data_IF_870265654180
#
_entry.id   IF_870265654180
#
_cell.length_a   1.000
_cell.length_b   1.000
_cell.length_c   1.000
_cell.angle_alpha   90.00
_cell.angle_beta   90.00
_cell.angle_gamma   90.00
#
_symmetry.space_group_name_H-M   'P 1'
#
loop_
_entity.id
_entity.type
_entity.pdbx_description
1 polymer ?
#
# COMPACT_ATOMS: atom_id res chain seq x y z
N UNK A 1 -16.41 -12.78 -18.85
CA UNK A 1 -16.05 -13.01 -17.07
C UNK A 1 -14.80 -13.67 -16.91
N UNK A 2 -14.35 -13.36 -16.25
CA UNK A 2 -12.64 -13.43 -15.87
C UNK A 2 -12.66 -15.16 -15.82
N UNK A 3 -12.39 -16.14 -16.73
CA UNK A 3 -12.18 -17.52 -16.82
C UNK A 3 -10.70 -18.03 -15.87
N UNK A 4 -10.04 -17.33 -14.80
CA UNK A 4 -8.90 -17.23 -13.92
C UNK A 4 -8.99 -17.04 -13.04
N UNK A 5 -8.81 -18.04 -12.18
CA UNK A 5 -8.54 -18.42 -10.17
C UNK A 5 -8.25 -17.14 -10.14
N UNK A 6 -8.39 -16.05 -9.08
CA UNK A 6 -7.47 -14.86 -8.51
C UNK A 6 -6.03 -15.33 -7.91
N UNK A 7 -5.20 -14.69 -8.46
CA UNK A 7 -3.90 -14.98 -8.03
C UNK A 7 -3.63 -14.93 -6.45
N UNK A 8 -2.97 -15.48 -5.49
CA UNK A 8 -2.73 -15.12 -4.62
C UNK A 8 -1.17 -14.70 -4.16
N UNK A 9 -1.15 -14.20 -3.29
CA UNK A 9 0.65 -13.83 -2.64
C UNK A 9 0.51 -13.54 -1.20
N UNK A 10 1.85 -14.24 -0.58
CA UNK A 10 2.00 -14.59 0.83
C UNK A 10 2.63 -12.77 0.77
N UNK A 11 2.61 -12.20 1.59
CA UNK A 11 3.43 -10.88 2.49
C UNK A 11 3.35 -10.62 3.76
N UNK A 12 4.80 -10.07 3.74
CA UNK A 12 4.95 -10.38 5.47
C UNK A 12 6.31 -9.10 5.51
N UNK A 13 6.20 -8.53 6.92
CA UNK A 13 7.39 -7.71 7.33
C UNK A 13 7.01 -7.54 8.97
N UNK A 14 8.39 -6.87 9.29
CA UNK A 14 8.78 -6.59 10.85
C UNK A 14 7.60 -5.68 10.96
N UNK A 15 7.74 -4.76 10.44
CA UNK A 15 6.59 -3.24 10.88
C UNK A 15 6.05 -2.83 9.53
N UNK A 16 4.73 -2.54 9.47
CA UNK A 16 3.88 -1.76 8.74
C UNK A 16 3.22 -0.92 9.03
N UNK A 17 2.68 0.63 8.04
CA UNK A 17 2.14 0.95 8.73
C UNK A 17 1.32 2.04 7.50
N UNK A 18 0.04 1.72 7.49
CA UNK A 18 -1.35 1.64 6.73
C UNK A 18 -1.52 3.17 7.45
N UNK A 19 -1.19 4.15 6.82
CA UNK A 19 -2.02 5.47 7.70
C UNK A 19 -3.17 5.53 7.65
N UNK A 20 -3.61 5.92 8.71
CA UNK A 20 -5.37 6.67 8.68
C UNK A 20 -5.21 8.24 8.28
N UNK A 21 -5.85 7.96 7.28
CA UNK A 21 -5.87 10.04 6.23
C UNK A 21 -6.41 10.87 7.71
N UNK A 22 -7.08 10.65 8.72
CA UNK A 22 -7.84 11.81 9.60
C UNK A 22 -6.40 11.64 10.50
N UNK A 23 -5.51 10.95 10.23
CA UNK A 23 -3.99 11.06 11.49
C UNK A 23 -2.86 11.08 10.41
N UNK A 24 -2.55 12.10 10.29
CA UNK A 24 -1.49 12.70 9.07
C UNK A 24 -0.71 13.20 10.31
N UNK A 25 -0.33 14.04 11.04
CA UNK A 25 0.38 14.57 11.77
C UNK A 25 0.74 13.37 12.93
N UNK A 26 0.54 12.73 13.04
CA UNK A 26 0.73 11.77 14.41
C UNK A 26 0.49 10.49 13.18
N UNK A 27 1.23 9.65 12.34
CA UNK A 27 0.48 8.45 11.94
C UNK A 27 0.05 7.49 12.71
N UNK A 28 -0.84 6.77 12.92
CA UNK A 28 -1.49 5.92 13.44
C UNK A 28 -2.18 4.72 12.22
N UNK A 29 -1.40 3.70 11.87
CA UNK A 29 -2.06 2.77 10.87
C UNK A 29 -3.65 2.15 11.22
N UNK A 30 -4.16 1.74 10.10
CA UNK A 30 -4.78 1.03 9.96
C UNK A 30 -4.46 -0.41 10.93
N UNK A 31 -5.97 -1.11 11.74
CA UNK A 31 -4.99 -2.57 12.13
C UNK A 31 -4.88 -3.17 10.94
N UNK A 32 -5.15 -3.85 9.58
CA UNK A 32 -5.23 -4.38 8.52
C UNK A 32 -4.40 -3.66 7.49
N UNK A 33 -3.94 -4.42 6.62
CA UNK A 33 -3.68 -3.53 5.12
C UNK A 33 -4.45 -2.77 4.55
N UNK A 34 -5.06 -2.02 3.74
CA UNK A 34 -5.78 -1.02 2.65
C UNK A 34 -5.62 -2.16 1.18
N UNK A 35 -6.48 -1.97 1.03
CA UNK A 35 -6.67 -2.60 -0.61
C UNK A 35 -5.79 -1.93 -1.59
N UNK A 36 -6.05 -0.44 -1.33
CA UNK A 36 -4.87 0.38 -2.55
C UNK A 36 -2.91 0.01 -1.92
N UNK A 37 -3.40 -0.03 -0.80
CA UNK A 37 -1.57 -0.51 -0.44
C UNK A 37 -1.25 -1.97 -0.84
N UNK A 38 -2.14 -2.86 -0.76
CA UNK A 38 -2.13 -4.13 -1.58
C UNK A 38 -1.90 -4.13 -3.13
N UNK A 39 -2.79 -3.11 -3.46
CA UNK A 39 -2.56 -3.07 -5.25
C UNK A 39 -1.30 -2.37 -5.34
N UNK A 40 -0.89 -1.14 -4.45
CA UNK A 40 0.46 -0.99 -4.99
C UNK A 40 1.95 -1.77 -4.87
N UNK A 41 2.01 -2.79 -3.94
CA UNK A 41 2.58 -3.96 -3.34
C UNK A 41 2.64 -4.94 -4.81
N UNK A 42 1.50 -5.57 -5.20
CA UNK A 42 1.64 -6.07 -6.47
C UNK A 42 2.23 -5.27 -7.48
N UNK A 43 1.80 -3.92 -7.90
CA UNK A 43 1.99 -3.17 -8.86
C UNK A 43 3.84 -3.36 -8.61
N UNK A 44 4.53 -3.09 -7.46
CA UNK A 44 6.06 -3.03 -6.90
C UNK A 44 6.57 -4.52 -7.64
N UNK A 45 5.82 -5.89 -7.52
CA UNK A 45 6.05 -6.63 -7.67
C UNK A 45 6.03 -6.67 -9.49
N UNK A 46 5.00 -6.31 -10.43
CA UNK A 46 4.51 -6.45 -11.67
C UNK A 46 3.53 -5.61 -11.82
N UNK A 47 4.00 -4.75 -12.69
CA UNK A 47 2.24 -3.74 -13.49
C UNK A 47 3.18 -3.85 -15.10
N UNK A 48 1.89 -3.44 -15.51
CA UNK A 48 2.21 -2.72 -17.08
C UNK A 48 0.86 -1.89 -17.29
N UNK A 49 0.87 -0.91 -18.52
CA UNK A 49 0.12 -0.19 -18.59
C UNK A 49 -1.09 -0.21 -18.95
N UNK A 50 -1.09 -1.60 -19.26
CA UNK A 50 -2.57 -2.30 -20.54
C UNK A 50 -3.28 -2.73 -19.14
N UNK A 51 -2.93 -2.93 -18.10
CA UNK A 51 -4.01 -3.51 -16.91
C UNK A 51 -3.70 -2.72 -15.70
N UNK A 52 -4.49 -3.33 -14.62
CA UNK A 52 -4.91 -2.62 -13.44
C UNK A 52 -4.85 -4.38 -12.21
N UNK A 53 -4.32 -4.17 -11.21
CA UNK A 53 -4.68 -4.99 -10.21
C UNK A 53 -6.18 -4.66 -9.76
N UNK A 54 -7.11 -5.57 -9.51
CA UNK A 54 -8.40 -5.58 -9.16
C UNK A 54 -8.09 -6.66 -7.47
N UNK A 55 -7.62 -5.67 -6.20
CA UNK A 55 -8.14 -6.70 -5.17
C UNK A 55 -9.09 -7.08 -4.79
N UNK A 56 -9.34 -8.31 -4.58
CA UNK A 56 -10.45 -9.32 -3.94
C UNK A 56 -10.87 -9.65 -2.71
N UNK A 57 -9.39 -9.64 -2.04
CA UNK A 57 -9.23 -10.56 -0.50
C UNK A 57 -8.38 -9.88 -0.05
N UNK A 58 -8.03 -10.14 1.42
CA UNK A 58 -6.72 -9.61 1.90
C UNK A 58 -7.33 -10.59 3.54
N UNK A 59 -6.10 -11.98 3.78
CA UNK A 59 -6.01 -12.66 4.71
C UNK A 59 -5.16 -12.21 5.56
N UNK A 60 -5.51 -12.26 6.79
CA UNK A 60 -4.71 -11.63 8.02
C UNK A 60 -3.88 -12.68 8.35
N UNK A 61 -2.89 -13.42 8.39
CA UNK A 61 -2.55 -14.35 9.33
C UNK A 61 -1.98 -15.02 10.73
N UNK A 62 -1.44 -13.03 11.11
CA UNK A 62 -0.80 -12.96 12.51
C UNK A 62 -1.97 -12.25 13.00
N UNK A 63 -1.69 -12.34 14.09
CA UNK A 63 -2.54 -11.25 15.51
C UNK A 63 -1.92 -9.97 14.75
N UNK A 64 -2.78 -8.87 15.32
CA UNK A 64 -2.17 -7.66 15.02
C UNK A 64 -2.44 -7.10 16.15
N UNK A 65 -0.52 -6.32 15.96
CA UNK A 65 -0.03 -5.68 17.29
C UNK A 65 0.60 -4.99 17.03
N UNK A 66 0.55 -3.70 17.69
CA UNK A 66 1.08 -2.70 17.30
C UNK A 66 2.75 -2.51 17.86
N UNK A 67 3.32 -1.08 17.43
CA UNK A 67 4.54 -0.50 18.15
C UNK A 67 4.47 0.54 17.59
N UNK A 68 5.11 1.48 18.72
CA UNK A 68 5.20 2.70 18.64
C UNK A 68 6.83 3.33 18.37
N UNK A 69 6.62 3.71 17.36
CA UNK A 69 7.93 4.56 17.20
C UNK A 69 7.71 6.31 17.27
N UNK A 70 9.47 6.91 17.46
CA UNK A 70 9.49 8.34 17.37
C UNK A 70 10.72 8.57 16.08
N UNK A 71 10.42 9.56 15.07
CA UNK A 71 11.41 9.62 14.32
C UNK A 71 11.08 11.07 14.25
N UNK A 72 12.31 11.98 13.74
CA UNK A 72 12.66 13.56 12.98
C UNK A 72 11.96 13.42 11.77
N UNK A 73 10.91 14.32 11.90
CA UNK A 73 10.65 14.88 10.51
C UNK A 73 10.52 15.88 10.18
N UNK A 74 11.10 16.47 9.01
CA UNK A 74 11.13 17.82 7.94
C UNK A 74 9.63 17.91 8.27
N UNK A 75 9.69 19.78 8.68
CA UNK A 75 7.93 19.97 8.94
C UNK A 75 7.55 20.65 7.25
N UNK A 76 8.61 21.38 6.53
CA UNK A 76 8.34 22.08 5.85
C UNK A 76 9.51 21.57 4.42
N UNK A 77 8.44 21.67 3.14
CA UNK A 77 9.31 21.48 2.04
C UNK A 77 10.18 22.89 1.74
N UNK A 78 11.56 23.21 1.05
CA UNK A 78 11.82 24.49 1.34
C UNK A 78 11.45 24.77 -0.13
N UNK A 79 11.02 26.12 -0.01
CA UNK A 79 10.20 27.37 -0.89
C UNK A 79 11.50 27.50 -1.67
N UNK A 80 11.01 27.55 -3.46
CA UNK A 80 11.91 27.84 -4.59
C UNK A 80 11.54 29.61 -4.16
N UNK A 81 11.05 29.80 -4.08
CA UNK A 81 11.30 31.83 -4.35
C UNK A 81 12.22 32.13 -3.15
N UNK A 82 11.79 31.41 -1.89
CA UNK A 82 12.55 32.07 -0.84
C UNK A 82 14.18 31.90 -1.52
N UNK A 83 14.80 30.43 -1.57
CA UNK A 83 16.00 29.87 -2.38
C UNK A 83 16.56 30.73 -3.18
N UNK A 84 15.43 31.68 -4.05
CA UNK A 84 15.80 32.40 -5.63
C UNK A 84 16.08 33.51 -4.88
N UNK A 85 15.43 34.03 -3.93
CA UNK A 85 15.80 35.19 -3.22
C UNK A 85 16.93 35.55 -2.44
N UNK A 86 17.31 34.02 -1.69
CA UNK A 86 18.45 33.98 -0.93
C UNK A 86 19.99 34.20 -1.99
N UNK A 87 19.57 33.57 -2.98
CA UNK A 87 20.93 33.59 -3.95
C UNK A 87 21.13 35.00 -4.37
N UNK A 88 20.27 35.53 -4.21
CA UNK A 88 19.94 36.95 -5.15
C UNK A 88 21.00 38.02 -4.31
N UNK A 89 20.40 37.89 -3.11
CA UNK A 89 20.64 38.85 -1.62
C UNK A 89 22.06 38.31 -1.06
N UNK A 90 22.41 36.90 -1.60
CA UNK A 90 23.70 36.49 -1.01
C UNK A 90 23.90 36.17 0.35
N UNK A 91 22.72 36.04 1.49
CA UNK A 91 21.93 35.86 2.53
C UNK A 91 20.67 35.12 2.68
N UNK A 92 20.75 34.17 3.36
CA UNK A 92 19.55 33.08 3.91
C UNK A 92 20.03 31.46 3.58
N UNK A 93 19.67 30.68 4.30
CA UNK A 93 19.97 29.44 4.16
C UNK A 93 18.47 28.89 4.28
N UNK A 94 18.40 27.31 4.10
CA UNK A 94 17.19 26.31 4.47
C UNK A 94 17.89 25.40 5.05
N UNK A 95 17.88 25.24 6.79
CA UNK A 95 18.45 24.18 7.42
C UNK A 95 17.28 22.80 8.03
N UNK A 96 17.21 22.27 7.34
CA UNK A 96 16.07 20.88 7.98
C UNK A 96 16.36 20.62 9.31
N UNK A 97 17.50 20.78 10.01
CA UNK A 97 17.65 20.24 11.13
C UNK A 97 17.22 21.57 11.95
N UNK A 98 16.67 22.69 11.91
CA UNK A 98 15.72 23.37 12.74
C UNK A 98 14.70 23.67 11.96
N UNK A 99 14.38 22.84 11.26
CA UNK A 99 12.79 22.69 10.37
C UNK A 99 12.34 21.21 10.68
N UNK A 100 12.99 20.76 12.06
CA UNK A 100 12.11 19.07 11.98
C UNK A 100 10.90 19.10 12.98
N UNK A 101 10.21 18.14 13.58
CA UNK A 101 9.62 17.98 14.78
C UNK A 101 9.78 16.24 14.80
N UNK A 102 9.68 15.77 15.91
CA UNK A 102 9.60 14.50 16.29
C UNK A 102 8.10 13.92 16.49
N UNK A 103 7.57 13.25 14.91
CA UNK A 103 6.39 12.49 15.07
C UNK A 103 6.41 11.01 15.75
N UNK A 104 5.03 11.01 16.07
CA UNK A 104 4.87 9.55 16.51
C UNK A 104 4.21 9.24 15.58
N UNK A 105 4.80 7.85 15.32
CA UNK A 105 3.85 6.74 14.56
C UNK A 105 3.35 5.06 15.31
N UNK A 106 1.81 5.09 15.13
CA UNK A 106 1.58 4.16 15.77
C UNK A 106 1.86 3.04 14.68
N UNK A 107 2.50 2.17 14.63
CA UNK A 107 2.64 1.34 13.35
C UNK A 107 2.10 -0.14 13.85
N UNK A 108 1.84 -1.23 13.02
CA UNK A 108 2.03 -2.38 13.44
C UNK A 108 3.27 -3.62 12.94
N UNK A 109 3.34 -4.16 14.16
CA UNK A 109 4.45 -5.02 13.99
C UNK A 109 3.85 -6.54 13.69
N UNK A 110 5.11 -7.47 13.36
CA UNK A 110 5.34 -8.76 12.81
C UNK A 110 4.21 -8.92 12.35
N UNK A 111 3.42 -8.62 10.66
CA UNK A 111 2.27 -8.44 10.20
C UNK A 111 2.70 -9.47 9.03
N UNK A 112 2.06 -10.67 8.68
CA UNK A 112 1.62 -11.31 7.37
C UNK A 112 0.28 -11.29 6.63
N UNK A 113 -0.01 -11.11 5.82
CA UNK A 113 -0.89 -11.64 4.52
C UNK A 113 -0.98 -12.30 3.45
N UNK A 114 -2.14 -12.74 3.38
CA UNK A 114 -2.34 -13.22 1.85
C UNK A 114 -3.10 -12.79 0.58
N UNK A 115 -2.39 -11.71 -0.08
CA UNK A 115 -3.38 -11.37 -1.18
C UNK A 115 -3.79 -11.91 -2.31
N UNK A 116 -5.16 -11.77 -2.25
CA UNK A 116 -6.03 -12.77 -3.47
C UNK A 116 -6.37 -11.72 -4.61
N UNK A 117 -6.01 -11.36 -5.91
CA UNK A 117 -6.29 -10.01 -6.82
C UNK A 117 -6.04 -10.77 -8.07
N UNK A 118 -7.33 -9.92 -8.75
CA UNK A 118 -7.19 -10.36 -10.66
C UNK A 118 -6.15 -9.23 -10.96
N UNK A 119 -6.11 -9.68 -12.30
CA UNK A 119 -5.23 -9.04 -13.87
C UNK A 119 -6.75 -8.55 -14.30
N UNK A 120 -7.18 -7.43 -14.15
CA UNK A 120 -7.97 -6.40 -15.27
C UNK A 120 -7.05 -6.11 -16.30
N UNK A 121 -7.65 -6.18 -17.27
CA UNK A 121 -7.23 -5.77 -18.71
C UNK A 121 -7.93 -4.22 -18.91
N UNK A 122 -7.42 -2.96 -19.27
CA UNK A 122 -7.88 -2.19 -19.95
C UNK A 122 -8.71 -2.15 -21.55
N UNK A 123 -9.88 -1.18 -21.48
CA UNK A 123 -11.04 -1.44 -22.45
C UNK A 123 -9.69 -1.29 -23.92
N UNK A 124 -10.02 -2.17 -25.08
CA UNK A 124 -9.33 -2.05 -26.06
C UNK A 124 -8.16 -2.91 -25.95
N UNK A 125 -7.90 -3.87 -25.18
CA UNK A 125 -6.46 -4.50 -24.86
C UNK A 125 -7.07 -5.94 -25.08
N UNK A 126 -6.77 -6.34 -26.14
CA UNK A 126 -6.78 -7.71 -26.63
C UNK A 126 -5.96 -9.15 -26.65
N UNK A 127 -5.22 -8.52 -25.75
CA UNK A 127 -4.28 -9.54 -25.35
C UNK A 127 -4.78 -10.66 -24.05
N UNK A 128 -4.79 -11.60 -23.91
CA UNK A 128 -5.25 -12.52 -23.07
C UNK A 128 -4.39 -12.19 -21.48
N UNK A 129 -4.98 -11.91 -20.06
CA UNK A 129 -5.11 -11.95 -19.04
C UNK A 129 -3.60 -13.11 -18.65
N UNK A 130 -3.54 -14.16 -19.27
CA UNK A 130 -3.10 -15.08 -18.89
C UNK A 130 -1.27 -14.67 -19.09
N UNK A 131 -0.87 -13.93 -20.21
CA UNK A 131 0.46 -13.30 -20.58
C UNK A 131 0.26 -12.56 -19.59
N UNK A 132 -0.33 -11.73 -18.70
CA UNK A 132 0.45 -10.93 -17.74
C UNK A 132 0.50 -11.93 -16.03
N UNK A 133 -0.99 -12.54 -15.48
CA UNK A 133 -0.62 -13.53 -14.53
C UNK A 133 0.36 -14.56 -14.77
N UNK A 134 0.86 -15.10 -15.69
CA UNK A 134 2.72 -16.13 -15.81
C UNK A 134 3.35 -14.69 -15.32
N UNK A 135 3.42 -13.85 -16.04
CA UNK A 135 4.91 -12.49 -15.90
C UNK A 135 4.76 -12.74 -14.37
N UNK A 136 3.58 -12.61 -13.74
CA UNK A 136 3.44 -12.12 -12.17
C UNK A 136 3.96 -13.33 -11.84
N UNK A 137 3.67 -14.25 -12.20
CA UNK A 137 3.67 -15.56 -11.26
C UNK A 137 5.30 -16.16 -11.33
N UNK A 138 6.10 -16.06 -12.01
CA UNK A 138 7.47 -16.50 -12.78
C UNK A 138 8.44 -14.95 -11.34
N UNK A 139 7.89 -14.01 -11.57
CA UNK A 139 8.15 -12.93 -10.56
C UNK A 139 8.39 -13.36 -8.99
N UNK A 140 6.87 -13.84 -8.81
CA UNK A 140 6.91 -14.61 -7.13
C UNK A 140 7.60 -15.23 -7.06
N UNK A 141 7.84 -16.46 -7.52
CA UNK A 141 9.15 -17.43 -7.64
C UNK A 141 9.92 -17.40 -7.58
N UNK A 142 10.85 -16.16 -8.19
CA UNK A 142 12.44 -16.06 -8.17
C UNK A 142 12.58 -14.81 -7.09
N UNK A 143 11.24 -13.77 -6.84
CA UNK A 143 11.52 -13.19 -5.76
C UNK A 143 11.66 -11.74 -6.37
N UNK A 144 11.48 -11.75 -7.55
CA UNK A 144 11.88 -10.54 -8.89
C UNK A 144 10.88 -9.66 -8.38
N UNK A 145 11.04 -8.08 -8.65
CA UNK A 145 10.06 -7.06 -8.39
C UNK A 145 11.04 -6.13 -9.05
N UNK A 146 10.34 -4.77 -9.21
CA UNK A 146 10.46 -4.14 -9.91
C UNK A 146 11.09 -2.98 -8.87
N UNK A 147 10.45 -2.64 -8.07
CA UNK A 147 11.06 -2.07 -6.90
C UNK A 147 10.71 -3.02 -5.67
N UNK A 148 11.58 -2.65 -4.42
CA UNK A 148 11.13 -3.28 -3.25
C UNK A 148 9.85 -2.62 -2.93
N UNK A 149 9.20 -3.93 -3.12
CA UNK A 149 7.79 -3.84 -2.10
C UNK A 149 8.12 -3.26 -1.06
N UNK A 150 6.98 -2.41 -0.32
CA UNK A 150 6.74 -2.35 0.68
C UNK A 150 5.23 -1.84 1.57
N UNK A 151 5.30 -2.10 3.33
CA UNK A 151 3.84 -2.03 3.73
C UNK A 151 3.67 -0.63 4.09
N UNK A 152 3.04 -0.33 3.22
CA UNK A 152 2.24 1.23 3.21
C UNK A 152 3.41 2.28 3.51
N UNK A 153 4.56 2.33 4.25
CA UNK A 153 5.32 3.42 4.05
C UNK A 153 7.19 2.85 4.01
N UNK A 154 7.54 3.81 2.98
CA UNK A 154 8.80 2.99 2.25
C UNK A 154 10.20 2.56 3.21
N UNK A 155 10.25 2.70 4.54
CA UNK A 155 11.13 2.29 5.63
C UNK A 155 10.50 0.93 5.66
N UNK A 156 9.43 0.75 5.43
CA UNK A 156 8.53 -0.66 6.06
C UNK A 156 8.72 -1.88 4.76
N UNK A 157 10.11 -2.31 4.21
CA UNK A 157 10.08 -3.17 2.85
C UNK A 157 9.64 -4.45 3.55
N UNK A 158 8.80 -5.06 2.47
CA UNK A 158 8.00 -5.95 2.53
C UNK A 158 8.95 -7.18 1.93
N UNK A 159 8.73 -8.36 2.29
CA UNK A 159 8.72 -9.88 1.81
C UNK A 159 7.74 -10.47 1.47
N UNK A 160 7.86 -11.16 0.45
CA UNK A 160 7.20 -11.79 -0.48
C UNK A 160 6.89 -13.21 -0.87
N UNK A 161 6.38 -14.01 -1.21
CA UNK A 161 7.14 -15.38 -2.00
C UNK A 161 5.36 -15.90 -2.82
N UNK A 162 5.14 -17.19 -2.90
CA UNK A 162 3.81 -17.95 -2.94
C UNK A 162 3.17 -18.24 -1.49
N UNK A 163 1.62 -18.50 -1.53
CA UNK A 163 1.29 -19.10 -0.35
C UNK A 163 1.66 -20.21 -0.18
N UNK A 164 2.01 -21.58 1.15
CA UNK A 164 2.27 -22.49 1.15
C UNK A 164 1.35 -23.25 0.85
N UNK A 165 -0.03 -22.89 1.01
CA UNK A 165 -1.32 -23.15 1.13
C UNK A 165 -1.98 -24.04 2.41
N UNK A 166 -1.25 -23.98 3.19
CA UNK A 166 -1.80 -24.87 4.62
C UNK A 166 -1.80 -23.63 5.34
N UNK A 167 -1.42 -22.04 5.32
CA UNK A 167 -1.89 -20.82 6.11
C UNK A 167 -3.28 -20.86 6.20
N UNK A 168 -3.40 -20.89 7.49
CA UNK A 168 -5.19 -20.36 8.34
C UNK A 168 -5.31 -18.58 8.21
N UNK A 169 -5.91 -18.26 7.72
CA UNK A 169 -6.64 -16.61 8.52
C UNK A 169 -6.86 -16.50 10.11
N UNK A 170 -6.22 -15.92 10.36
CA UNK A 170 -6.33 -15.70 12.30
C UNK A 170 -7.86 -15.55 12.03
N UNK A 171 -8.80 -16.93 12.75
CA UNK A 171 -10.11 -16.53 13.58
C UNK A 171 -10.55 -15.30 14.45
N UNK A 172 -10.59 -14.00 13.61
CA UNK A 172 -11.00 -12.85 14.02
C UNK A 172 -11.81 -12.10 13.21
N UNK A 173 -12.97 -11.67 14.16
CA UNK A 173 -13.84 -11.07 13.66
C UNK A 173 -13.95 -9.77 14.32
N UNK A 174 -13.91 -8.37 13.17
CA UNK A 174 -13.38 -7.19 13.77
C UNK A 174 -14.31 -6.20 12.76
N UNK A 175 -15.28 -5.14 13.07
CA UNK A 175 -14.85 -4.31 12.54
C UNK A 175 -14.08 -3.19 12.38
N UNK A 176 -13.48 -2.98 11.33
CA UNK A 176 -12.69 -1.94 10.90
C UNK A 176 -13.13 -0.52 10.66
N UNK A 177 -14.56 -0.09 10.78
CA UNK A 177 -14.97 1.11 10.37
C UNK A 177 -14.54 1.01 8.71
N UNK A 178 -14.92 2.89 8.62
CA UNK A 178 -14.39 3.04 7.20
C UNK A 178 -13.09 3.38 7.22
N UNK A 179 -12.52 2.71 5.88
CA UNK A 179 -11.36 2.09 5.60
C UNK A 179 -11.03 2.58 4.27
N UNK A 180 -9.85 3.15 4.06
CA UNK A 180 -8.65 3.78 3.14
C UNK A 180 -9.53 2.90 1.67
N UNK A 181 -10.27 2.77 0.86
CA UNK A 181 -10.33 1.76 -0.48
C UNK A 181 -9.28 1.93 -1.47
N UNK A 182 -9.24 3.51 -2.05
CA UNK A 182 -8.19 3.67 -2.98
C UNK A 182 -8.20 5.37 -3.21
N UNK A 183 -7.28 6.24 -3.97
CA UNK A 183 -7.16 7.21 -4.48
C UNK A 183 -7.40 7.05 -5.39
N UNK A 184 -8.85 8.13 -6.23
CA UNK A 184 -9.22 8.00 -7.52
C UNK A 184 -8.42 9.20 -7.91
N UNK A 185 -7.89 8.98 -9.28
CA UNK A 185 -6.87 10.52 -9.64
C UNK A 185 -7.50 10.88 -10.55
N UNK A 186 -7.76 12.47 -10.95
CA UNK A 186 -8.52 13.35 -11.96
C UNK A 186 -7.59 13.05 -13.39
N UNK A 187 -8.41 12.87 -14.56
CA UNK A 187 -7.81 12.75 -15.88
C UNK A 187 -7.12 14.11 -16.01
N UNK A 188 -7.17 15.04 -15.29
CA UNK A 188 -6.84 16.60 -16.08
C UNK A 188 -5.43 17.01 -15.88
N UNK A 189 -4.70 15.72 -15.13
CA UNK A 189 -2.79 15.37 -14.95
C UNK A 189 -2.70 16.45 -14.15
N UNK A 190 -3.56 16.94 -13.38
CA UNK A 190 -3.22 17.75 -12.16
C UNK A 190 -2.67 17.15 -11.18
N UNK A 191 -2.55 15.68 -11.22
CA UNK A 191 -2.35 14.63 -9.92
C UNK A 191 -3.22 14.91 -8.76
N UNK A 192 -4.37 15.37 -8.71
CA UNK A 192 -5.15 15.81 -7.64
C UNK A 192 -5.76 14.13 -7.41
N UNK A 193 -5.28 13.49 -6.05
CA UNK A 193 -6.70 11.88 -5.83
C UNK A 193 -7.39 12.34 -5.08
N UNK A 194 -9.32 11.57 -5.65
CA UNK A 194 -9.70 11.78 -4.07
C UNK A 194 -9.92 10.60 -3.54
N UNK A 195 -9.93 10.22 -2.42
CA UNK A 195 -9.63 9.16 -1.76
C UNK A 195 -11.38 8.61 -1.83
N UNK A 196 -11.17 7.27 -1.88
CA UNK A 196 -12.41 6.61 -1.60
C UNK A 196 -12.26 5.74 -0.58
N UNK A 197 -13.26 5.63 0.05
CA UNK A 197 -13.69 4.66 1.64
C UNK A 197 -15.09 3.61 1.33
N UNK A 198 -14.59 2.98 2.45
CA UNK A 198 -15.73 1.52 2.05
C UNK A 198 -15.80 1.27 4.11
N UNK A 199 -17.10 0.66 4.24
CA UNK A 199 -17.28 -0.02 5.42
C UNK A 199 -16.51 -1.29 5.27
N UNK A 200 -14.80 -1.36 5.86
CA UNK A 200 -14.59 -2.55 6.06
C UNK A 200 -15.00 -3.60 7.39
N UNK A 201 -15.07 -4.86 6.92
CA UNK A 201 -14.48 -5.72 8.37
C UNK A 201 -13.96 -6.62 7.78
N UNK A 202 -13.38 -7.49 8.94
CA UNK A 202 -13.04 -8.59 9.05
C UNK A 202 -13.71 -9.79 9.48
N UNK A 203 -13.54 -10.50 8.92
CA UNK A 203 -14.83 -11.89 9.23
C UNK A 203 -13.91 -12.87 8.95
N UNK A 204 -13.19 -13.68 9.98
CA UNK A 204 -12.38 -15.02 10.71
C UNK A 204 -11.38 -14.43 9.65
N UNK A 205 -10.61 -13.38 9.98
CA UNK A 205 -8.94 -12.81 9.16
C UNK A 205 -9.11 -12.49 8.23
N UNK A 206 -10.42 -12.86 7.12
CA UNK A 206 -10.45 -12.53 5.67
C UNK A 206 -11.20 -10.94 5.79
N UNK A 207 -10.76 -10.03 4.65
CA UNK A 207 -11.33 -9.20 4.55
C UNK A 207 -11.69 -8.96 2.96
N UNK A 208 -12.91 -8.94 2.51
CA UNK A 208 -13.43 -9.24 1.57
C UNK A 208 -13.24 -7.51 1.13
N UNK A 209 -12.86 -7.37 -0.33
CA UNK A 209 -12.95 -6.27 -1.12
C UNK A 209 -14.26 -5.99 -1.74
N UNK A 210 -14.90 -4.57 -1.84
CA UNK A 210 -16.15 -4.31 -2.46
C UNK A 210 -15.73 -4.77 -4.44
N UNK A 211 -16.36 -5.16 -5.09
CA UNK A 211 -15.94 -5.26 -6.79
C UNK A 211 -16.22 -4.11 -7.51
N UNK A 212 -17.46 -3.41 -6.66
CA UNK A 212 -17.92 -2.13 -6.86
C UNK A 212 -17.26 -0.77 -7.18
N UNK A 213 -16.22 -0.61 -5.96
CA UNK A 213 -15.34 0.44 -5.69
C UNK A 213 -14.01 -0.07 -6.47
#
# INVERSE_FOLDING_TARGET
MNDYPSLAVKVWGELACFTRPEMKAERVSYPVMTPSAARGLLEAIFWKPEFFWKVREIQVLKEIRYFSLVRNEVNKKANADNAQSWATKGEGFYCAEDDRAQRHTLALRDVCYIIKADVVLKEGIREDPAKYRDQFRRRVDKGQCFHRPYLGCREFAAKFSNPAGDEKPLALDMDLGLMLFDLVFEKNKTGRGKPRFFQAKLKSGVLNVPPEL
#
